data_IF_804917623773
#
_entry.id   IF_804917623773
#
_cell.length_a   1.000
_cell.length_b   1.000
_cell.length_c   1.000
_cell.angle_alpha   90.00
_cell.angle_beta   90.00
_cell.angle_gamma   90.00
#
_symmetry.space_group_name_H-M   'P 1'
#
loop_
_entity.id
_entity.type
_entity.pdbx_description
1 polymer ?
#
# COMPACT_ATOMS: atom_id res chain seq x y z
N UNK A 1 -3.16 21.48 -1.12
CA UNK A 1 -1.76 20.33 -1.03
C UNK A 1 -1.27 20.16 0.59
N UNK A 2 -1.48 18.84 0.91
CA UNK A 2 -1.14 18.54 1.87
C UNK A 2 0.68 17.52 1.95
N UNK A 3 1.19 17.81 2.50
CA UNK A 3 2.52 16.59 3.52
C UNK A 3 2.05 15.42 4.35
N UNK A 4 2.36 14.21 4.12
CA UNK A 4 2.07 13.11 4.71
C UNK A 4 3.01 12.17 5.43
N UNK A 5 3.71 11.80 6.26
CA UNK A 5 4.38 11.15 6.55
C UNK A 5 4.55 9.48 6.28
N UNK A 6 5.24 8.69 5.52
CA UNK A 6 4.97 7.56 4.81
C UNK A 6 6.28 7.63 3.67
N UNK A 7 6.23 6.42 3.05
CA UNK A 7 6.41 6.13 1.75
C UNK A 7 5.57 5.92 0.16
N UNK A 8 5.85 6.16 -0.72
CA UNK A 8 4.60 5.86 -1.40
C UNK A 8 5.76 5.41 -3.07
N UNK A 9 4.82 4.35 -3.10
CA UNK A 9 5.38 3.35 -4.58
C UNK A 9 4.25 3.23 -5.49
N UNK A 10 4.53 2.68 -6.58
CA UNK A 10 3.81 2.42 -7.56
C UNK A 10 3.88 0.76 -7.92
N UNK A 11 2.74 0.30 -7.44
CA UNK A 11 3.13 -1.90 -7.14
C UNK A 11 2.27 -1.84 -8.78
N UNK A 12 2.78 -2.26 -9.62
CA UNK A 12 1.71 -2.69 -11.08
C UNK A 12 0.79 -1.40 -11.13
N UNK A 13 1.20 -1.11 -11.19
CA UNK A 13 0.04 0.25 -11.45
C UNK A 13 -0.81 1.01 -10.15
N UNK A 14 -0.80 0.41 -9.24
CA UNK A 14 -1.52 0.73 -7.87
C UNK A 14 -0.64 1.58 -7.45
N UNK A 15 -0.81 2.72 -6.85
CA UNK A 15 -0.67 3.55 -6.13
C UNK A 15 -0.65 3.84 -5.13
N UNK A 16 0.39 3.07 -3.91
CA UNK A 16 0.37 2.75 -2.74
C UNK A 16 1.32 3.58 -1.51
N UNK A 17 0.48 3.98 -0.79
CA UNK A 17 1.41 4.73 0.57
C UNK A 17 1.60 3.72 1.66
N UNK A 18 2.66 3.91 2.21
CA UNK A 18 3.09 2.52 3.11
C UNK A 18 3.50 3.66 4.15
N UNK A 19 2.79 3.03 5.56
CA UNK A 19 2.81 4.29 6.62
C UNK A 19 3.21 3.41 7.93
N UNK A 20 4.20 3.40 8.74
CA UNK A 20 4.68 2.40 9.87
C UNK A 20 5.20 3.58 10.60
N UNK A 21 5.15 3.25 12.09
CA UNK A 21 5.90 3.49 12.91
C UNK A 21 7.30 3.19 12.95
N UNK A 22 8.33 4.00 13.36
CA UNK A 22 9.49 3.84 13.47
C UNK A 22 10.34 2.75 13.87
N UNK A 23 10.83 2.10 13.37
CA UNK A 23 10.85 0.22 13.83
C UNK A 23 10.31 -0.59 13.46
N UNK A 24 9.15 -0.61 12.72
CA UNK A 24 8.30 -1.09 11.85
C UNK A 24 8.60 -2.06 10.54
N UNK A 25 9.61 -1.53 10.02
CA UNK A 25 10.33 -2.42 8.95
C UNK A 25 9.67 -1.46 7.43
N UNK A 26 8.84 -0.51 7.43
CA UNK A 26 8.45 0.25 6.17
C UNK A 26 9.52 0.29 5.24
N UNK A 27 10.75 0.55 5.57
CA UNK A 27 12.16 0.66 4.62
C UNK A 27 11.84 -0.23 3.84
N UNK A 28 12.48 -1.49 4.95
CA UNK A 28 12.73 -2.74 3.92
C UNK A 28 11.83 -3.57 3.54
N UNK A 29 10.61 -2.80 3.77
CA UNK A 29 9.33 -3.35 3.04
C UNK A 29 9.00 -2.70 1.86
N UNK A 30 9.29 -1.13 1.82
CA UNK A 30 9.84 -0.39 0.50
C UNK A 30 10.60 -0.88 -0.42
N UNK A 31 11.50 -1.04 0.28
CA UNK A 31 12.81 -1.64 -0.86
C UNK A 31 12.82 -3.31 -1.34
N UNK A 32 12.15 -4.25 -0.65
CA UNK A 32 11.39 -5.36 -0.96
C UNK A 32 10.77 -4.90 -2.47
N UNK A 33 9.82 -3.96 -2.10
CA UNK A 33 8.86 -3.89 -3.12
C UNK A 33 9.44 -3.53 -4.75
N UNK A 34 10.74 -2.60 -4.55
CA UNK A 34 11.24 -2.04 -5.09
C UNK A 34 12.22 -3.17 -5.95
N UNK A 35 13.14 -3.98 -5.41
CA UNK A 35 13.33 -5.12 -5.59
C UNK A 35 12.39 -6.30 -6.46
N UNK A 36 11.02 -6.22 -6.51
CA UNK A 36 10.14 -6.79 -7.06
C UNK A 36 9.47 -6.11 -7.80
N UNK A 37 10.11 -4.76 -8.19
CA UNK A 37 9.55 -4.30 -9.78
C UNK A 37 8.64 -3.04 -9.56
N UNK A 38 8.46 -2.76 -7.90
CA UNK A 38 8.02 -1.41 -8.21
C UNK A 38 9.00 -0.70 -8.24
N UNK A 39 8.15 0.50 -8.39
CA UNK A 39 8.91 2.25 -8.53
C UNK A 39 8.54 3.07 -7.52
N UNK A 40 9.66 3.73 -7.00
CA UNK A 40 9.50 4.40 -6.00
C UNK A 40 8.78 5.88 -5.95
N UNK A 41 8.01 6.59 -5.84
CA UNK A 41 7.35 8.09 -5.94
C UNK A 41 7.85 8.74 -4.82
N UNK A 42 8.12 8.69 -3.55
CA UNK A 42 8.77 9.09 -2.12
C UNK A 42 8.69 8.45 -1.42
N UNK A 43 9.91 9.02 -0.79
CA UNK A 43 10.67 8.12 0.30
C UNK A 43 10.09 9.28 1.91
N UNK A 44 9.84 8.83 2.95
CA UNK A 44 9.46 9.70 4.31
C UNK A 44 8.22 10.74 3.92
N UNK A 45 8.40 11.49 3.59
CA UNK A 45 7.45 12.53 3.17
C UNK A 45 6.57 12.43 1.70
N UNK A 46 5.23 12.19 1.55
CA UNK A 46 4.73 12.65 0.28
C UNK A 46 4.03 13.45 0.40
N UNK A 47 4.33 14.60 -0.58
CA UNK A 47 3.34 15.97 -0.86
C UNK A 47 2.09 14.97 -1.85
N UNK A 48 0.67 15.47 -1.41
CA UNK A 48 -0.39 15.15 -2.03
C UNK A 48 -1.21 16.18 -2.49
N UNK A 49 -2.12 16.24 -4.07
CA UNK A 49 -2.69 17.50 -4.45
C UNK A 49 -3.77 16.65 -4.80
N UNK A 50 -4.83 17.16 -4.48
CA UNK A 50 -6.39 16.87 -4.95
C UNK A 50 -6.79 17.13 -6.33
N UNK A 51 -7.36 16.42 -7.10
CA UNK A 51 -7.98 16.50 -8.50
C UNK A 51 -9.31 16.41 -8.47
N UNK A 52 -9.65 17.52 -8.64
CA UNK A 52 -11.50 17.45 -8.56
C UNK A 52 -12.34 17.08 -7.84
N UNK A 53 -11.66 16.80 -6.32
CA UNK A 53 -11.95 16.24 -5.30
C UNK A 53 -12.33 15.28 -5.11
N UNK A 54 -11.42 14.62 -6.09
CA UNK A 54 -12.01 12.85 -6.16
C UNK A 54 -10.42 11.75 -6.25
N UNK A 55 -9.38 12.32 -6.60
CA UNK A 55 -8.55 11.83 -6.86
C UNK A 55 -7.25 12.58 -6.17
N UNK A 56 -6.35 11.95 -5.43
CA UNK A 56 -5.02 12.50 -4.64
C UNK A 56 -3.88 12.17 -5.81
N UNK A 57 -3.31 12.67 -6.24
CA UNK A 57 -1.62 12.65 -6.61
C UNK A 57 -0.87 12.63 -5.65
N UNK A 58 0.18 11.72 -5.54
CA UNK A 58 1.25 12.21 -4.64
C UNK A 58 2.97 11.89 -5.64
N UNK A 59 3.61 12.79 -4.86
CA UNK A 59 4.75 12.85 -5.38
C UNK A 59 5.57 13.36 -4.40
N UNK A 60 7.27 13.30 -4.38
CA UNK A 60 7.77 13.86 -3.57
C UNK A 60 8.09 15.23 -2.98
N UNK A 61 8.42 15.64 -2.09
CA UNK A 61 8.92 17.29 -2.28
C UNK A 61 9.65 17.90 -2.98
N UNK A 62 10.71 16.85 -3.11
CA UNK A 62 12.48 16.85 -3.56
C UNK A 62 12.16 16.31 -4.79
N UNK A 63 11.85 17.44 -6.07
CA UNK A 63 11.49 16.50 -7.51
C UNK A 63 12.97 16.29 -7.90
N UNK A 64 12.91 15.03 -8.77
CA UNK A 64 14.05 14.36 -9.14
C UNK A 64 15.26 14.02 -8.46
N UNK A 65 15.14 13.49 -7.11
CA UNK A 65 15.84 12.90 -6.32
C UNK A 65 14.98 11.70 -5.88
N UNK A 66 15.70 10.42 -6.14
CA UNK A 66 14.64 9.47 -5.64
C UNK A 66 15.88 8.61 -4.97
N UNK A 67 16.41 9.07 -3.87
CA UNK A 67 17.24 8.63 -2.80
C UNK A 67 15.98 7.74 -1.73
N UNK A 68 17.13 6.53 -0.99
CA UNK A 68 16.58 5.92 -0.16
C UNK A 68 17.89 6.06 1.32
N UNK A 69 17.36 6.01 2.63
CA UNK A 69 17.63 5.37 3.57
C UNK A 69 18.04 3.94 3.76
N UNK A 70 18.69 3.12 3.62
CA UNK A 70 18.91 1.92 4.11
C UNK A 70 19.84 1.56 5.11
N UNK A 71 19.16 0.90 6.31
CA UNK A 71 19.77 0.41 7.81
C UNK A 71 21.15 -0.31 7.49
N UNK A 72 22.28 0.38 7.49
CA UNK A 72 23.22 -0.65 7.61
C UNK A 72 24.13 -0.51 6.18
N UNK A 73 23.47 0.17 5.12
CA UNK A 73 24.47 0.50 3.79
C UNK A 73 24.55 2.26 3.65
N UNK A 74 23.17 3.21 4.22
CA UNK A 74 23.27 4.68 4.28
C UNK A 74 22.42 4.55 2.93
N UNK A 75 22.34 6.24 2.43
CA UNK A 75 21.70 6.86 1.51
C UNK A 75 21.87 6.09 0.03
N UNK A 76 20.83 5.62 -0.48
CA UNK A 76 21.31 4.78 -1.86
C UNK A 76 20.73 5.64 -3.49
N UNK A 77 21.36 5.44 -4.45
CA UNK A 77 20.39 6.28 -5.59
C UNK A 77 19.43 5.10 -6.36
N UNK A 78 17.85 5.20 -5.83
CA UNK A 78 17.47 4.19 -6.48
C UNK A 78 17.33 3.80 -7.34
N UNK A 79 16.94 4.81 -8.39
CA UNK A 79 17.30 4.44 -9.83
C UNK A 79 18.80 4.25 -10.70
N UNK A 80 19.58 4.35 -9.74
CA UNK A 80 21.23 4.39 -10.22
C UNK A 80 21.45 2.34 -10.08
N UNK A 81 21.05 1.84 -8.45
CA UNK A 81 20.58 0.52 -8.40
C UNK A 81 19.84 -0.17 -9.73
N UNK A 82 18.63 0.37 -10.06
CA UNK A 82 17.30 -0.56 -9.90
C UNK A 82 17.26 -0.09 -10.98
N UNK A 83 17.78 0.82 -12.21
CA UNK A 83 17.29 1.06 -13.55
C UNK A 83 16.01 2.28 -13.39
N UNK A 84 16.04 3.45 -14.15
CA UNK A 84 15.50 4.09 -14.69
C UNK A 84 13.53 3.68 -14.18
N UNK A 85 13.35 2.51 -14.65
CA UNK A 85 11.70 2.43 -13.94
C UNK A 85 11.51 1.92 -12.67
N UNK A 86 12.46 2.20 -11.64
CA UNK A 86 12.32 1.91 -10.32
C UNK A 86 12.16 3.16 -9.83
N UNK A 87 11.94 4.42 -10.34
CA UNK A 87 10.85 6.05 -10.09
C UNK A 87 9.93 6.32 -11.15
N UNK A 88 8.97 6.84 -10.30
CA UNK A 88 8.12 7.43 -10.58
C UNK A 88 8.03 8.89 -10.21
N UNK A 89 7.68 10.00 -10.92
CA UNK A 89 7.63 11.48 -10.40
C UNK A 89 6.55 11.42 -9.81
N UNK A 90 5.23 11.11 -10.23
CA UNK A 90 3.93 11.12 -9.51
C UNK A 90 2.84 9.93 -10.27
N UNK A 91 2.14 10.14 -8.60
CA UNK A 91 1.02 8.51 -9.14
C UNK A 91 -0.13 9.13 -8.04
N UNK A 92 -1.14 8.31 -8.91
CA UNK A 92 -2.07 8.52 -7.69
C UNK A 92 -2.56 7.41 -6.86
N UNK A 93 -2.94 8.13 -5.84
CA UNK A 93 -3.11 7.23 -4.48
C UNK A 93 -4.26 6.35 -4.80
N UNK A 94 -4.16 4.86 -4.57
CA UNK A 94 -5.42 4.04 -4.98
C UNK A 94 -5.30 3.26 -3.43
N UNK A 95 -4.45 3.09 -2.30
CA UNK A 95 -4.11 2.04 -1.47
C UNK A 95 -3.50 2.58 -0.22
N UNK A 96 -4.17 2.71 1.23
CA UNK A 96 -3.25 3.11 1.99
C UNK A 96 -2.88 1.81 3.08
N UNK A 97 -1.62 1.79 3.27
CA UNK A 97 -0.96 0.35 3.98
C UNK A 97 -0.28 0.68 5.29
N UNK A 98 -0.50 -0.04 6.20
CA UNK A 98 -0.58 0.86 7.97
C UNK A 98 0.19 -0.63 8.00
N UNK A 99 1.70 -0.74 8.40
CA UNK A 99 2.44 -1.73 9.02
C UNK A 99 2.41 -1.48 10.94
N UNK A 100 1.46 -2.07 11.36
CA UNK A 100 1.33 -2.30 12.97
C UNK A 100 1.83 -3.35 13.36
N UNK A 101 2.24 -3.13 15.09
CA UNK A 101 2.44 -4.24 15.52
C UNK A 101 1.07 -5.19 15.80
N UNK A 102 1.14 -6.42 16.77
CA UNK A 102 0.12 -7.20 16.26
C UNK A 102 -0.96 -7.13 16.94
N UNK A 103 -0.25 -6.47 18.41
CA UNK A 103 -1.50 -6.66 19.35
C UNK A 103 -2.27 -5.17 19.30
N UNK A 104 -1.87 -4.24 17.93
CA UNK A 104 -2.65 -2.81 17.71
C UNK A 104 -3.68 -3.42 16.52
N UNK A 105 -3.76 -4.16 16.12
CA UNK A 105 -5.05 -5.04 15.05
C UNK A 105 -6.18 -5.36 15.85
N UNK A 106 -7.26 -5.17 15.18
CA UNK A 106 -8.45 -5.82 15.55
C UNK A 106 -8.97 -6.73 14.61
N UNK A 107 -8.65 -8.16 15.53
CA UNK A 107 -8.93 -9.49 14.22
C UNK A 107 -9.76 -9.61 13.81
N UNK A 108 -11.17 -8.66 14.01
CA UNK A 108 -12.87 -9.26 13.32
C UNK A 108 -12.42 -8.75 11.44
N UNK A 109 -10.66 -8.08 11.10
CA UNK A 109 -10.91 -7.39 9.47
C UNK A 109 -10.24 -8.86 9.21
N UNK A 110 -10.06 -10.04 9.52
CA UNK A 110 -9.27 -11.51 8.40
C UNK A 110 -9.92 -11.63 7.26
N UNK A 111 -11.06 -11.47 6.97
CA UNK A 111 -11.81 -11.22 5.82
C UNK A 111 -11.64 -10.65 4.87
N UNK A 112 -11.61 -9.34 5.30
CA UNK A 112 -11.34 -8.22 4.71
C UNK A 112 -12.95 -7.68 4.45
N UNK A 113 -13.82 -7.96 5.10
CA UNK A 113 -15.28 -7.58 4.73
C UNK A 113 -15.47 -6.09 5.30
N UNK A 114 -14.89 -5.91 6.46
CA UNK A 114 -15.05 -4.62 6.44
C UNK A 114 -13.82 -3.68 6.79
N UNK A 115 -14.53 -2.44 5.58
CA UNK A 115 -13.12 -1.89 5.27
C UNK A 115 -13.11 -0.46 5.51
N UNK A 116 -11.60 -0.43 6.15
CA UNK A 116 -11.14 0.97 6.72
C UNK A 116 -11.23 1.76 5.41
N UNK A 117 -10.98 3.34 5.59
CA UNK A 117 -10.95 4.32 5.04
C UNK A 117 -9.66 5.01 5.73
N UNK A 118 -9.08 5.65 4.78
CA UNK A 118 -7.63 6.90 5.12
C UNK A 118 -8.12 8.25 4.67
N UNK A 119 -7.92 8.99 5.02
CA UNK A 119 -8.57 10.57 4.96
C UNK A 119 -7.37 11.54 3.98
N UNK A 120 -7.54 12.11 3.40
CA UNK A 120 -6.18 13.16 2.92
C UNK A 120 -7.04 14.22 2.33
N UNK A 121 -7.22 15.20 2.53
CA UNK A 121 -7.68 16.28 2.23
C UNK A 121 -9.20 15.87 1.32
N UNK A 122 -9.93 15.41 2.54
CA UNK A 122 -11.26 15.52 2.67
C UNK A 122 -11.86 14.17 1.32
N UNK A 123 -10.39 13.54 0.94
CA UNK A 123 -10.60 11.89 -0.36
C UNK A 123 -10.45 10.96 0.89
N UNK A 124 -11.50 10.15 0.53
CA UNK A 124 -11.09 9.13 1.57
C UNK A 124 -10.65 8.01 0.58
N UNK A 125 -9.33 7.32 0.83
CA UNK A 125 -8.68 6.13 0.63
C UNK A 125 -8.58 4.79 1.34
N UNK A 126 -9.08 3.85 0.54
CA UNK A 126 -8.67 2.46 1.16
C UNK A 126 -7.94 2.10 1.85
N UNK A 127 -7.88 1.39 2.78
CA UNK A 127 -7.05 1.24 3.80
C UNK A 127 -6.85 0.10 4.03
N UNK A 128 -5.53 -0.21 4.70
CA UNK A 128 -5.43 -1.55 4.64
C UNK A 128 -4.57 -1.43 6.16
N UNK A 129 -4.47 -2.19 7.26
CA UNK A 129 -3.56 -2.51 8.25
C UNK A 129 -2.87 -4.08 8.39
N UNK A 130 -1.48 -4.41 8.18
CA UNK A 130 -0.60 -5.14 8.37
C UNK A 130 -0.06 -5.48 9.29
N UNK A 131 -0.14 -6.83 10.30
CA UNK A 131 0.19 -7.16 11.18
C UNK A 131 1.43 -7.41 10.84
N UNK A 132 3.15 -6.69 11.61
CA UNK A 132 4.26 -6.77 11.59
C UNK A 132 4.61 -7.83 12.25
N UNK A 133 5.51 -9.09 11.88
CA UNK A 133 5.57 -9.91 12.36
C UNK A 133 7.41 -10.47 11.85
N UNK A 134 8.28 -10.89 12.55
CA UNK A 134 9.22 -11.66 12.60
C UNK A 134 9.50 -12.25 11.39
N UNK A 135 9.69 -12.84 10.82
CA UNK A 135 10.23 -13.68 9.45
C UNK A 135 8.98 -13.59 8.62
N UNK A 136 8.22 -12.81 8.20
CA UNK A 136 6.96 -12.87 7.74
C UNK A 136 7.58 -11.49 6.48
N UNK A 137 7.35 -11.61 4.72
CA UNK A 137 7.53 -10.87 4.02
C UNK A 137 6.31 -10.08 3.58
N UNK A 138 6.81 -9.03 4.16
CA UNK A 138 6.08 -7.88 4.56
C UNK A 138 5.67 -7.10 2.95
N UNK A 139 6.87 -7.38 1.83
CA UNK A 139 6.66 -6.64 0.77
C UNK A 139 5.66 -7.60 -0.30
N UNK A 140 6.17 -8.78 -0.33
CA UNK A 140 4.81 -9.58 -0.89
C UNK A 140 3.43 -9.55 -0.52
N UNK A 141 3.39 -8.98 1.14
CA UNK A 141 2.14 -9.03 1.27
C UNK A 141 1.32 -7.67 1.24
N UNK A 142 1.92 -6.90 0.77
CA UNK A 142 1.74 -5.31 0.26
C UNK A 142 1.69 -5.53 -0.96
N UNK A 143 2.25 -6.29 -1.83
CA UNK A 143 2.19 -6.72 -3.32
C UNK A 143 0.66 -7.13 -3.29
N UNK A 144 0.26 -8.10 -2.61
CA UNK A 144 -1.00 -8.82 -2.80
C UNK A 144 -2.11 -7.97 -2.14
N UNK A 145 -1.70 -7.00 -1.28
CA UNK A 145 -3.27 -6.00 -1.10
C UNK A 145 -2.98 -5.27 -1.82
N UNK A 146 -2.24 -4.60 -2.67
CA UNK A 146 -1.89 -4.04 -4.06
C UNK A 146 -2.77 -4.53 -5.35
N UNK A 147 -2.54 -5.45 -5.47
CA UNK A 147 -2.99 -6.62 -6.57
C UNK A 147 -5.09 -6.70 -6.40
N UNK A 148 -5.39 -7.40 -5.12
CA UNK A 148 -6.08 -7.49 -4.33
C UNK A 148 -7.27 -5.85 -4.85
N UNK A 149 -6.75 -4.74 -4.21
CA UNK A 149 -7.48 -3.55 -4.58
C UNK A 149 -7.14 -3.11 -6.24
N UNK A 150 -6.63 -3.94 -7.12
CA UNK A 150 -6.66 -3.38 -8.24
C UNK A 150 -7.74 -4.52 -9.18
N UNK A 151 -8.10 -5.33 -8.64
CA UNK A 151 -9.32 -6.44 -8.63
C UNK A 151 -10.55 -5.98 -8.06
N UNK A 152 -10.59 -4.83 -7.06
CA UNK A 152 -12.13 -4.39 -6.37
C UNK A 152 -11.96 -3.06 -7.58
N UNK A 153 -11.32 -1.96 -7.79
CA UNK A 153 -10.90 -1.47 -8.93
C UNK A 153 -12.09 -1.51 -10.08
N UNK A 154 -11.92 -3.05 -10.48
CA UNK A 154 -12.78 -3.36 -11.62
C UNK A 154 -14.31 -4.07 -11.10
N UNK A 155 -14.46 -4.04 -9.76
CA UNK A 155 -15.55 -4.78 -9.29
C UNK A 155 -15.29 -5.76 -8.52
N UNK A 156 -14.33 -6.66 -8.49
CA UNK A 156 -14.10 -7.97 -7.59
C UNK A 156 -13.61 -7.54 -6.67
N UNK A 157 -14.24 -8.08 -5.89
CA UNK A 157 -14.01 -7.70 -4.01
C UNK A 157 -14.17 -9.74 -3.72
N UNK A 158 -12.79 -10.25 -3.42
CA UNK A 158 -12.17 -11.48 -3.09
C UNK A 158 -13.32 -11.72 -2.40
N UNK A 159 -13.37 -11.22 -0.85
CA UNK A 159 -14.03 -11.17 0.07
C UNK A 159 -15.26 -11.43 -0.02
N UNK A 160 -16.04 -10.27 -0.55
CA UNK A 160 -16.80 -10.44 -0.84
C UNK A 160 -17.86 -11.63 -1.90
N UNK A 161 -16.92 -12.42 -2.64
CA UNK A 161 -16.68 -13.34 -3.69
C UNK A 161 -16.71 -14.23 -2.75
N UNK A 162 -16.03 -14.42 -1.79
CA UNK A 162 -15.70 -15.48 -1.45
C UNK A 162 -17.19 -15.85 -0.40
N UNK A 163 -17.80 -15.13 0.29
CA UNK A 163 -18.88 -15.52 1.26
C UNK A 163 -19.79 -15.53 0.31
N UNK A 164 -20.38 -15.06 -0.69
CA UNK A 164 -21.06 -15.36 -2.21
C UNK A 164 -21.28 -17.10 -2.55
N UNK A 165 -20.49 -17.35 -2.64
CA UNK A 165 -19.91 -18.55 -2.98
C UNK A 165 -20.40 -19.72 -1.95
N UNK A 166 -19.56 -19.48 -0.35
CA UNK A 166 -20.00 -20.06 0.16
C UNK A 166 -21.36 -20.29 0.71
N UNK A 167 -22.20 -19.53 0.49
CA UNK A 167 -23.36 -18.87 0.95
C UNK A 167 -24.58 -20.06 -0.13
N UNK A 168 -23.83 -19.63 -1.61
CA UNK A 168 -24.44 -20.67 -2.39
C UNK A 168 -23.87 -22.36 -2.30
N UNK A 169 -23.08 -22.57 -2.11
CA UNK A 169 -22.49 -24.19 -1.42
C UNK A 169 -23.55 -24.40 -0.84
N UNK A 170 -24.06 -23.89 0.77
CA UNK A 170 -25.25 -23.99 2.20
C UNK A 170 -26.31 -24.35 1.13
N UNK A 171 -26.59 -23.27 0.35
CA UNK A 171 -28.29 -23.49 -0.49
C UNK A 171 -28.01 -25.08 -0.76
N UNK A 172 -27.01 -25.04 -1.85
CA UNK A 172 -26.90 -26.16 -2.47
C UNK A 172 -27.21 -27.29 -2.02
N UNK A 173 -26.71 -27.23 -0.85
CA UNK A 173 -26.54 -28.95 -0.05
C UNK A 173 -27.73 -28.62 0.80
N UNK A 174 -28.96 -27.47 0.88
CA UNK A 174 -29.71 -27.94 1.54
C UNK A 174 -29.75 -27.74 3.47
N UNK A 175 -28.61 -27.37 3.50
CA UNK A 175 -27.81 -26.82 4.85
C UNK A 175 -28.69 -25.40 4.95
N UNK A 176 -29.75 -25.55 6.18
CA UNK A 176 -30.15 -24.26 6.61
C UNK A 176 -29.71 -23.98 8.00
#
# INVERSE_FOLDING_TARGET
VTSEHGCMVDVQGIGVMVRGDSGSGKRECVLGLIERGASLVADDIIKYRAIEGRELIGMSPVTGRFHMEVRGIGIINVPAIFGVASMRVEKRLDLVVSLKATDKIDNIERVGIRKKKYEILGIKVPHVELPVAAGRDMASLVEVAALDQKLKSFGHDSAIEFEAKLLKTISEKGIN
#
